data_IF_662366277924
#
_entry.id   IF_662366277924
#
_cell.length_a   1.000
_cell.length_b   1.000
_cell.length_c   1.000
_cell.angle_alpha   90.00
_cell.angle_beta   90.00
_cell.angle_gamma   90.00
#
_symmetry.space_group_name_H-M   'P 1'
#
loop_
_entity.id
_entity.type
_entity.pdbx_description
1 polymer ?
#
# COMPACT_ATOMS: atom_id res chain seq x y z
N UNK A 1 2.73 2.76 17.61
CA UNK A 1 2.14 1.33 16.41
C UNK A 1 2.77 1.96 15.14
N UNK A 2 2.98 1.42 13.81
CA UNK A 2 3.19 1.75 12.71
C UNK A 2 1.94 0.59 11.75
N UNK A 3 1.90 1.60 11.30
CA UNK A 3 0.61 1.13 9.95
C UNK A 3 1.56 1.20 8.20
N UNK A 4 1.41 0.12 7.98
CA UNK A 4 2.40 0.26 6.19
C UNK A 4 1.15 0.34 5.08
N UNK A 5 0.96 0.79 4.39
CA UNK A 5 0.60 0.36 2.92
C UNK A 5 1.16 -0.09 2.49
N UNK A 6 0.41 -1.58 1.92
CA UNK A 6 1.09 -2.50 0.89
C UNK A 6 -0.35 -2.89 -0.32
N UNK A 7 0.67 -2.76 -1.55
CA UNK A 7 0.08 -3.19 -2.71
C UNK A 7 0.46 -4.56 -3.36
N UNK A 8 -0.78 -4.48 -4.25
CA UNK A 8 -0.39 -6.31 -5.22
C UNK A 8 1.01 -5.61 -5.57
N UNK A 9 1.71 -7.49 -5.96
CA UNK A 9 2.91 -6.43 -6.98
C UNK A 9 2.33 -7.28 -7.91
N UNK A 10 1.55 -8.19 -8.55
CA UNK A 10 0.89 -7.94 -9.50
C UNK A 10 -0.53 -7.68 -9.68
N UNK A 11 -0.99 -6.82 -10.14
CA UNK A 11 -2.62 -6.45 -10.15
C UNK A 11 -3.40 -8.05 -10.29
N UNK A 12 -4.51 -7.84 -9.32
CA UNK A 12 -4.83 -8.95 -9.28
C UNK A 12 -5.06 -10.40 -8.52
N UNK A 13 -3.49 -9.95 -8.47
CA UNK A 13 -3.37 -11.30 -7.73
C UNK A 13 -2.56 -11.18 -6.07
N UNK A 14 -3.28 -12.03 -5.28
CA UNK A 14 -2.62 -11.61 -3.99
C UNK A 14 -2.10 -12.85 -3.38
N UNK A 15 -1.20 -12.98 -4.47
CA UNK A 15 -0.15 -13.96 -3.90
C UNK A 15 1.13 -13.19 -3.10
N UNK A 16 1.39 -11.96 -3.63
CA UNK A 16 2.85 -11.21 -3.23
C UNK A 16 1.96 -9.84 -2.88
N UNK A 17 2.84 -9.31 -1.99
CA UNK A 17 2.01 -7.68 -1.47
C UNK A 17 3.56 -7.05 -0.72
N UNK A 18 3.90 -6.31 -1.66
CA UNK A 18 4.97 -5.25 -1.44
C UNK A 18 4.41 -4.18 -0.90
N UNK A 19 5.36 -3.62 0.24
CA UNK A 19 5.59 -2.01 0.17
C UNK A 19 5.88 -0.82 -0.72
N UNK A 20 6.13 -1.40 -1.74
CA UNK A 20 6.46 -0.74 -3.12
C UNK A 20 7.00 -1.70 -4.27
N UNK A 21 6.70 -0.62 -5.43
CA UNK A 21 6.55 -1.55 -6.59
C UNK A 21 8.15 -1.24 -7.09
N UNK A 22 8.67 -0.31 -6.65
CA UNK A 22 9.92 -0.03 -7.65
C UNK A 22 11.10 0.78 -6.28
N UNK A 23 12.21 0.13 -6.39
CA UNK A 23 13.07 0.51 -5.56
C UNK A 23 13.51 1.85 -4.89
N UNK A 24 12.94 2.89 -5.84
CA UNK A 24 13.04 4.00 -6.12
C UNK A 24 12.08 4.96 -5.73
N UNK A 25 10.99 3.70 -5.26
CA UNK A 25 9.33 4.39 -4.62
C UNK A 25 9.51 4.60 -3.47
N UNK A 26 8.86 5.67 -2.15
CA UNK A 26 9.24 5.77 -1.33
C UNK A 26 8.35 4.38 -0.37
N UNK A 27 8.30 3.74 0.96
CA UNK A 27 7.66 3.16 1.36
C UNK A 27 6.55 3.93 2.29
N UNK A 28 5.21 4.04 2.39
CA UNK A 28 4.30 4.89 2.96
C UNK A 28 3.73 3.92 4.44
N UNK A 29 4.86 5.05 5.33
CA UNK A 29 4.52 4.06 6.97
C UNK A 29 3.67 5.33 7.73
N UNK A 30 2.96 4.92 8.64
CA UNK A 30 2.41 6.10 9.55
C UNK A 30 1.86 5.73 10.77
N UNK A 31 2.05 6.53 11.97
CA UNK A 31 1.94 6.55 13.31
C UNK A 31 -0.02 5.89 14.02
N UNK A 32 -0.57 6.05 12.40
CA UNK A 32 -2.06 5.60 12.82
C UNK A 32 -2.26 4.94 11.43
N UNK A 33 -3.44 4.29 11.76
CA UNK A 33 -4.28 3.63 10.37
C UNK A 33 -5.42 4.37 9.45
N UNK A 34 -5.95 5.54 9.93
CA UNK A 34 -6.78 5.99 9.62
C UNK A 34 -5.37 7.07 8.53
N UNK A 35 -4.48 7.49 8.79
CA UNK A 35 -3.33 8.64 7.85
C UNK A 35 -2.98 7.15 6.51
N UNK A 36 -2.77 6.08 6.85
CA UNK A 36 -2.39 4.87 6.11
C UNK A 36 -3.17 4.55 5.48
N UNK A 37 -4.53 4.63 5.89
CA UNK A 37 -5.90 4.32 4.67
C UNK A 37 -5.91 4.95 3.74
N UNK A 38 -5.89 6.84 4.50
CA UNK A 38 -5.88 8.31 2.97
C UNK A 38 -5.26 7.61 1.75
N UNK A 39 -3.77 7.15 2.68
CA UNK A 39 -2.63 6.70 1.62
C UNK A 39 -3.19 6.12 0.63
N UNK A 40 -3.60 4.71 1.02
CA UNK A 40 -4.06 3.79 0.39
C UNK A 40 -4.90 3.76 -0.36
N UNK A 41 -6.23 4.71 -0.18
CA UNK A 41 -7.17 5.38 -1.17
C UNK A 41 -6.80 6.09 -1.97
N UNK A 42 -5.89 7.19 -1.59
CA UNK A 42 -5.34 7.81 -2.76
C UNK A 42 -4.39 7.34 -4.00
N UNK A 43 -3.99 6.35 -3.76
CA UNK A 43 -2.54 5.54 -4.43
C UNK A 43 -4.09 4.40 -5.58
N UNK A 44 -4.94 3.86 -4.41
CA UNK A 44 -5.92 3.32 -5.61
C UNK A 44 -6.35 4.11 -6.67
N UNK A 45 -6.70 5.73 -5.96
CA UNK A 45 -7.54 6.43 -7.27
C UNK A 45 -6.70 6.19 -8.48
N UNK A 46 -5.48 6.82 -8.64
CA UNK A 46 -4.27 7.22 -9.17
C UNK A 46 -4.18 6.11 -9.91
N UNK A 47 -3.96 4.64 -9.42
CA UNK A 47 -3.90 3.30 -10.00
C UNK A 47 -4.49 3.32 -10.96
N UNK A 48 -4.69 3.54 -12.45
CA UNK A 48 -5.22 2.76 -13.31
C UNK A 48 -5.29 1.10 -13.72
N UNK A 49 -4.89 0.52 -12.80
CA UNK A 49 -4.90 -1.15 -12.99
C UNK A 49 -5.66 -1.95 -11.73
N UNK A 50 -6.08 -3.06 -12.02
CA UNK A 50 -7.09 -3.69 -11.11
C UNK A 50 -5.94 -4.38 -9.45
N UNK A 51 -4.92 -3.29 -9.68
CA UNK A 51 -4.11 -3.56 -8.25
C UNK A 51 -4.72 -3.20 -6.79
N UNK A 52 -4.76 -4.19 -6.00
CA UNK A 52 -5.16 -3.66 -4.48
C UNK A 52 -4.34 -3.54 -3.68
N UNK A 53 -4.85 -2.48 -2.86
CA UNK A 53 -4.27 -1.61 -1.83
C UNK A 53 -4.52 -1.90 -0.52
N UNK A 54 -3.43 -2.16 0.70
CA UNK A 54 -4.05 -2.51 2.43
C UNK A 54 -3.46 -1.77 2.74
N UNK A 55 -3.72 -1.93 4.23
CA UNK A 55 -2.91 -1.10 5.36
C UNK A 55 -2.98 -2.33 6.11
N UNK A 56 -1.63 -2.66 6.53
CA UNK A 56 -0.67 -3.75 7.71
C UNK A 56 0.00 -3.04 8.78
N UNK A 57 -0.54 -3.44 10.03
CA UNK A 57 0.12 -2.86 10.96
C UNK A 57 1.21 -3.90 10.95
N UNK A 58 2.62 -2.88 11.37
CA UNK A 58 3.82 -3.86 11.16
C UNK A 58 4.83 -3.17 12.53
N UNK A 59 4.17 -2.44 13.31
CA UNK A 59 5.22 -1.77 14.66
C UNK A 59 4.30 -1.48 15.47
#
# INVERSE_FOLDING_TARGET
MIYQVQMQFIPGSDQIWVARLNPDDPIYEYPTQEEAQLKADELKLADPTDRQYRVVQIG
#
